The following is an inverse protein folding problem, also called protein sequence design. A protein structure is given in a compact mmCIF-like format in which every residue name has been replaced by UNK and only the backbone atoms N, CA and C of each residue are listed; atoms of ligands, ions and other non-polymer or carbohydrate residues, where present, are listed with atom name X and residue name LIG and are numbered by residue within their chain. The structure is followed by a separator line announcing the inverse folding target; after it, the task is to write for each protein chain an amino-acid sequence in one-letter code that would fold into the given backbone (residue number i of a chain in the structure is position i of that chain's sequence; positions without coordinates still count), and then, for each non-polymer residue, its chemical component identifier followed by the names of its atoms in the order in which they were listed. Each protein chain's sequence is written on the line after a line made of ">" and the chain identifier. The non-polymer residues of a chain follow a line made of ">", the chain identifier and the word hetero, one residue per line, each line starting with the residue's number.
data_IF_231871379756
#
_entry.id   IF_231871379756
#
_cell.length_a   1.000
_cell.length_b   1.000
_cell.length_c   1.000
_cell.angle_alpha   90.00
_cell.angle_beta   90.00
_cell.angle_gamma   90.00
#
_symmetry.space_group_name_H-M   'P 1'
#
loop_
_entity.id
_entity.type
_entity.pdbx_description
1 polymer ?
#
# COMPACT_ATOMS: atom_id res chain seq x y z
N UNK A 1 19.42 -15.32 -1.75
CA UNK A 1 19.41 -15.33 -0.05
C UNK A 1 18.47 -14.16 -0.43
N UNK A 2 17.57 -13.70 0.37
CA UNK A 2 16.53 -12.39 0.27
C UNK A 2 17.20 -11.54 0.78
N UNK A 3 17.97 -11.26 1.70
CA UNK A 3 18.76 -9.69 1.99
C UNK A 3 19.45 -8.89 0.62
N UNK A 4 19.83 -9.48 -0.23
CA UNK A 4 20.12 -8.77 -1.19
C UNK A 4 19.26 -8.43 -2.02
N UNK A 5 17.96 -9.20 -2.55
CA UNK A 5 16.78 -8.60 -2.72
C UNK A 5 15.89 -6.91 -2.52
N UNK A 6 16.10 -6.99 -0.50
CA UNK A 6 15.39 -6.47 -0.03
C UNK A 6 16.20 -5.17 -0.20
N UNK A 7 17.67 -5.33 0.23
CA UNK A 7 18.91 -4.26 0.06
C UNK A 7 18.57 -3.54 -0.83
N UNK A 8 18.76 -4.70 -2.30
CA UNK A 8 18.02 -3.63 -3.51
C UNK A 8 16.97 -2.52 -3.81
N UNK A 9 15.78 -3.34 -3.25
CA UNK A 9 14.63 -2.69 -3.42
C UNK A 9 14.65 -1.42 -2.79
N UNK A 10 15.22 -1.60 -1.36
CA UNK A 10 15.39 -0.35 -0.26
C UNK A 10 16.13 0.33 -1.37
N UNK A 11 18.02 -0.04 -1.59
CA UNK A 11 18.06 1.18 -2.23
C UNK A 11 17.89 1.69 -3.60
N UNK A 12 16.89 0.99 -4.40
CA UNK A 12 16.45 1.76 -5.25
C UNK A 12 15.26 2.68 -4.89
N UNK A 13 14.16 2.33 -4.24
CA UNK A 13 13.55 3.17 -3.56
C UNK A 13 14.13 4.67 -2.58
N UNK A 14 14.89 4.51 -2.31
CA UNK A 14 15.61 5.49 -1.81
C UNK A 14 16.24 6.54 -2.83
N UNK A 15 16.60 5.94 -3.97
CA UNK A 15 17.58 6.83 -5.20
C UNK A 15 15.58 7.40 -5.40
N UNK A 16 14.41 6.39 -5.61
CA UNK A 16 13.25 7.21 -6.02
C UNK A 16 12.95 9.00 -5.06
N UNK A 17 13.04 8.64 -3.55
CA UNK A 17 13.10 9.41 -2.57
C UNK A 17 14.26 10.59 -3.29
N UNK A 18 14.81 10.57 -3.56
CA UNK A 18 15.82 11.51 -3.95
C UNK A 18 15.72 12.54 -4.43
N UNK A 19 14.87 11.74 -5.89
CA UNK A 19 14.77 11.81 -7.27
C UNK A 19 13.47 13.01 -7.03
N UNK A 20 12.35 12.49 -6.27
CA UNK A 20 11.33 13.28 -5.66
C UNK A 20 11.32 14.53 -4.92
N UNK A 21 12.62 14.46 -4.47
CA UNK A 21 13.10 15.70 -3.08
C UNK A 21 13.66 16.74 -4.42
N UNK A 22 14.33 16.39 -5.17
CA UNK A 22 14.43 17.15 -6.53
C UNK A 22 13.65 17.58 -7.60
N UNK A 23 12.85 17.11 -7.03
CA UNK A 23 11.33 17.23 -8.33
C UNK A 23 10.96 18.41 -9.06
N UNK A 24 11.17 19.15 -9.98
CA UNK A 24 10.74 20.28 -10.20
C UNK A 24 9.60 20.36 -11.36
N UNK A 25 9.32 19.34 -11.84
CA UNK A 25 8.50 18.95 -13.20
C UNK A 25 8.01 17.55 -13.09
N UNK A 26 6.28 17.59 -13.85
CA UNK A 26 5.83 16.78 -14.06
C UNK A 26 6.39 15.33 -14.48
N UNK A 27 7.65 15.30 -15.20
CA UNK A 27 7.94 14.32 -15.78
C UNK A 27 9.18 14.08 -14.69
N UNK A 28 10.02 14.73 -14.20
CA UNK A 28 10.64 14.32 -12.69
C UNK A 28 9.37 13.46 -12.08
N UNK A 29 8.42 13.56 -11.76
CA UNK A 29 7.93 13.25 -10.77
C UNK A 29 7.34 11.79 -11.33
N UNK A 30 7.07 11.29 -12.57
CA UNK A 30 6.85 10.45 -13.17
C UNK A 30 7.94 9.55 -13.61
N UNK A 31 9.24 10.20 -13.42
CA UNK A 31 10.08 9.32 -13.28
C UNK A 31 10.57 8.43 -11.93
N UNK A 32 10.59 9.21 -11.38
CA UNK A 32 10.42 9.13 -10.11
C UNK A 32 9.42 7.96 -9.38
N UNK A 33 8.47 7.82 -9.78
CA UNK A 33 7.20 6.94 -9.72
C UNK A 33 7.64 5.77 -10.70
N UNK A 34 7.88 5.59 -11.07
CA UNK A 34 8.28 4.14 -12.29
C UNK A 34 9.60 3.99 -11.42
N UNK A 35 10.39 4.49 -10.88
CA UNK A 35 11.74 3.81 -10.11
C UNK A 35 11.07 3.08 -8.86
N UNK A 36 10.19 4.23 -8.07
CA UNK A 36 9.52 3.84 -6.91
C UNK A 36 8.50 2.32 -7.25
N UNK A 37 7.93 2.17 -8.27
CA UNK A 37 7.12 1.41 -9.22
C UNK A 37 8.03 0.06 -9.06
N UNK A 38 9.19 0.29 -9.79
CA UNK A 38 10.21 -1.04 -9.85
C UNK A 38 10.56 -1.65 -8.29
N UNK A 39 11.12 -0.73 -8.07
CA UNK A 39 11.38 -1.02 -6.46
C UNK A 39 10.06 -1.75 -4.96
N UNK A 40 9.07 -1.31 -5.26
CA UNK A 40 8.17 -1.93 -4.74
C UNK A 40 7.50 -3.28 -5.48
N UNK A 41 7.71 -3.43 -6.75
CA UNK A 41 7.38 -4.93 -6.92
C UNK A 41 8.63 -5.38 -6.86
N UNK A 42 9.82 -5.28 -6.41
CA UNK A 42 10.56 -6.25 -5.99
C UNK A 42 10.57 -6.18 -4.11
N UNK A 43 10.33 -5.50 -3.83
CA UNK A 43 10.17 -5.25 -2.07
C UNK A 43 8.83 -5.91 -1.30
N UNK A 44 7.58 -5.85 -1.94
CA UNK A 44 6.53 -6.47 -1.64
C UNK A 44 6.15 -8.04 -1.77
N UNK A 45 6.52 -8.55 -2.68
CA UNK A 45 6.92 -10.25 -2.70
C UNK A 45 8.30 -10.48 -1.89
N UNK A 46 9.27 -9.82 -2.01
CA UNK A 46 10.28 -10.10 -1.03
C UNK A 46 10.16 -10.45 0.41
N UNK A 47 9.80 -9.34 0.73
CA UNK A 47 9.27 -8.83 1.73
C UNK A 47 8.04 -9.65 2.70
N UNK A 48 7.44 -9.76 1.69
CA UNK A 48 5.97 -10.93 2.48
C UNK A 48 6.60 -12.37 2.56
N UNK A 49 7.37 -12.76 1.49
CA UNK A 49 7.90 -14.21 1.72
C UNK A 49 8.98 -14.14 2.78
N UNK A 50 9.38 -13.31 2.97
CA UNK A 50 10.10 -13.55 4.21
C UNK A 50 9.30 -13.48 5.61
N UNK A 51 8.55 -12.90 5.70
CA UNK A 51 7.64 -13.03 6.88
C UNK A 51 7.23 -14.04 6.85
N UNK A 52 6.67 -14.87 5.74
CA UNK A 52 6.14 -16.26 5.77
C UNK A 52 7.41 -17.47 6.08
N UNK A 53 8.48 -17.34 5.61
CA UNK A 53 9.62 -17.91 6.25
C UNK A 53 9.72 -17.68 7.35
N UNK A 54 9.60 -16.59 8.12
CA UNK A 54 10.57 -16.33 9.85
C UNK A 54 9.35 -17.43 10.49
N UNK A 55 7.74 -17.01 9.93
CA UNK A 55 6.57 -17.82 10.66
C UNK A 55 5.50 -18.26 9.52
N UNK A 56 5.36 -19.16 9.56
CA UNK A 56 4.61 -19.71 8.55
C UNK A 56 2.92 -20.20 9.26
N UNK A 57 3.12 -19.80 10.16
CA UNK A 57 1.74 -19.56 11.09
C UNK A 57 0.99 -17.85 11.45
N UNK A 58 1.95 -16.98 11.68
CA UNK A 58 1.85 -15.84 11.93
C UNK A 58 2.19 -14.89 10.42
N UNK A 59 3.14 -15.45 10.01
CA UNK A 59 3.58 -14.98 8.64
C UNK A 59 2.87 -13.87 8.01
N UNK A 60 1.84 -15.12 7.42
CA UNK A 60 0.91 -14.65 6.25
C UNK A 60 0.23 -12.79 6.84
N UNK A 61 -0.62 -13.51 8.44
CA UNK A 61 -1.49 -12.36 9.09
C UNK A 61 -0.23 -11.09 9.27
N UNK A 62 0.66 -11.23 9.02
CA UNK A 62 1.66 -10.02 9.74
C UNK A 62 2.14 -9.28 8.45
N UNK A 63 2.04 -10.11 7.30
CA UNK A 63 2.03 -9.67 5.66
C UNK A 63 1.16 -8.61 5.62
N UNK A 64 -0.35 -9.44 5.44
CA UNK A 64 -1.29 -8.13 5.02
C UNK A 64 -1.79 -7.06 6.43
N UNK A 65 -1.33 -7.62 7.92
CA UNK A 65 -1.66 -6.15 8.60
C UNK A 65 -0.35 -5.20 8.51
N UNK A 66 0.89 -5.61 8.36
CA UNK A 66 1.66 -4.66 8.08
C UNK A 66 1.79 -3.56 6.93
N UNK A 67 1.22 -3.85 5.51
CA UNK A 67 1.04 -3.76 4.83
C UNK A 67 0.39 -2.37 4.55
N UNK A 68 -1.13 -2.69 5.22
CA UNK A 68 -2.44 -1.45 5.24
C UNK A 68 -2.10 -1.11 6.99
N UNK A 69 -1.53 -1.28 7.68
CA UNK A 69 -0.87 -0.03 8.82
C UNK A 69 0.11 0.40 8.21
N UNK A 70 0.87 -0.13 7.74
CA UNK A 70 1.95 1.09 7.03
C UNK A 70 1.30 1.92 6.25
N UNK A 71 0.56 1.82 5.36
CA UNK A 71 -0.27 2.67 4.45
C UNK A 71 -1.30 3.80 5.79
N UNK A 72 -2.32 3.02 6.51
CA UNK A 72 -2.54 3.91 7.30
C UNK A 72 -1.75 4.79 7.86
N UNK A 73 -0.43 4.77 8.67
CA UNK A 73 0.02 5.41 9.09
C UNK A 73 0.87 6.44 8.03
N UNK A 74 1.20 6.03 7.31
CA UNK A 74 2.01 6.85 5.83
C UNK A 74 1.21 8.01 5.25
N UNK A 75 -0.49 7.43 5.12
CA UNK A 75 -1.24 8.46 4.71
C UNK A 75 -1.61 9.63 5.64
N UNK A 76 -1.71 9.38 7.21
CA UNK A 76 -1.57 9.87 8.76
C UNK A 76 -0.87 11.24 8.81
N UNK A 77 0.65 10.11 8.59
CA UNK A 77 1.77 11.26 8.60
C UNK A 77 2.23 11.95 7.44
N UNK A 78 1.53 11.64 6.08
CA UNK A 78 1.77 12.41 5.23
C UNK A 78 0.97 13.62 5.35
N UNK A 79 -0.53 13.67 5.51
CA UNK A 79 -1.58 14.39 6.19
C UNK A 79 -1.09 15.25 6.91
N UNK A 80 -0.60 14.82 8.34
CA UNK A 80 0.20 16.10 8.92
C UNK A 80 1.63 16.62 8.42
N UNK A 81 2.14 15.87 7.85
CA UNK A 81 3.59 16.91 7.67
C UNK A 81 3.56 18.10 6.27
N UNK A 82 2.27 17.91 5.55
CA UNK A 82 1.90 18.53 4.11
C UNK A 82 1.40 19.51 4.88
N UNK A 83 0.62 19.30 6.26
CA UNK A 83 -0.39 20.50 6.82
C UNK A 83 0.60 21.28 7.65
N UNK A 84 1.72 20.99 8.48
CA UNK A 84 2.20 21.16 9.52
C UNK A 84 3.73 21.93 9.19
N UNK A 85 4.61 20.74 8.84
CA UNK A 85 5.91 21.05 8.34
C UNK A 85 6.19 22.16 7.42
N UNK A 86 7.22 22.93 8.41
CA UNK A 86 8.27 23.49 6.89
C UNK A 86 8.41 23.04 5.82
N UNK A 87 8.27 23.41 4.83
CA UNK A 87 8.86 22.85 3.39
C UNK A 87 8.35 21.31 3.16
N UNK A 88 7.10 21.19 3.04
CA UNK A 88 6.39 20.12 3.42
C UNK A 88 6.88 18.89 2.38
N UNK A 89 6.91 18.80 1.10
CA UNK A 89 7.32 18.34 0.21
C UNK A 89 8.92 17.67 0.49
N UNK A 90 9.83 18.73 0.71
CA UNK A 90 11.05 18.02 1.17
C UNK A 90 10.93 17.68 2.53
N UNK A 91 10.31 18.35 3.07
CA UNK A 91 10.45 17.04 4.61
C UNK A 91 10.00 15.96 4.92
N UNK A 92 8.36 15.77 4.02
CA UNK A 92 8.09 14.26 3.85
C UNK A 92 9.09 13.64 3.23
N UNK A 93 9.73 13.18 2.06
CA UNK A 93 10.03 12.34 1.73
C UNK A 93 11.98 12.54 1.83
N UNK A 94 12.70 13.30 2.87
CA UNK A 94 13.65 13.69 3.94
C UNK A 94 13.23 12.68 4.51
N UNK A 95 12.18 12.19 6.00
CA UNK A 95 11.68 11.77 6.96
C UNK A 95 11.47 9.81 6.02
N UNK A 96 11.23 9.89 5.01
CA UNK A 96 11.06 8.43 4.27
C UNK A 96 12.41 7.99 3.86
N UNK A 97 13.27 9.27 3.29
CA UNK A 97 14.29 8.54 3.02
C UNK A 97 15.54 8.24 4.08
N UNK A 98 15.31 8.75 5.89
CA UNK A 98 15.80 8.45 6.45
C UNK A 98 15.42 7.02 7.64
N UNK A 99 14.07 6.90 7.35
CA UNK A 99 13.15 5.56 7.61
C UNK A 99 14.02 4.38 6.74
N UNK A 100 14.21 4.44 5.64
CA UNK A 100 14.58 3.52 4.74
C UNK A 100 16.53 3.61 4.71
N UNK A 101 17.23 4.35 5.01
CA UNK A 101 18.55 4.05 5.86
C UNK A 101 18.24 3.37 6.86
N UNK A 102 17.46 3.42 7.88
CA UNK A 102 17.45 2.97 9.30
C UNK A 102 17.31 1.28 8.72
N UNK A 103 15.95 1.25 8.25
CA UNK A 103 15.55 -0.39 7.48
C UNK A 103 16.90 -0.93 6.87
N UNK A 104 17.35 -0.44 6.02
CA UNK A 104 18.59 -0.63 5.47
C UNK A 104 20.25 -1.21 6.31
N UNK A 105 20.07 -0.45 7.25
CA UNK A 105 21.33 -0.41 8.40
C UNK A 105 21.00 -1.56 9.20
N UNK A 106 19.51 -1.58 9.52
CA UNK A 106 18.85 -2.87 10.65
C UNK A 106 18.77 -4.25 9.47
N UNK A 107 18.82 -4.48 8.45
CA UNK A 107 18.34 -5.38 7.36
C UNK A 107 19.52 -6.44 7.37
N UNK A 108 20.41 -6.41 7.66
CA UNK A 108 21.88 -7.06 7.94
C UNK A 108 22.28 -8.11 9.47
N UNK A 109 21.28 -7.45 10.24
CA UNK A 109 20.61 -8.53 11.66
C UNK A 109 19.84 -9.41 11.82
N UNK A 110 18.85 -9.39 10.82
CA UNK A 110 18.47 -10.51 10.41
C UNK A 110 18.94 -11.49 9.95
N UNK A 111 18.53 -13.06 10.11
CA UNK A 111 19.05 -13.65 9.91
C UNK A 111 18.52 -13.83 8.72
N UNK A 112 19.30 -14.85 7.83
CA UNK A 112 18.51 -14.82 6.43
C UNK A 112 18.42 -16.34 6.92
N UNK A 113 16.76 -15.97 5.64
CA UNK A 113 15.65 -17.35 5.89
C UNK A 113 16.12 -18.34 4.68
N UNK A 114 17.03 -18.17 3.49
CA UNK A 114 17.56 -19.04 2.50
C UNK A 114 18.39 -19.21 2.31
N UNK A 115 19.24 -20.44 2.37
CA UNK A 115 20.23 -20.16 1.80
C UNK A 115 20.66 -20.04 0.53
N UNK A 116 21.82 -19.03 0.31
CA UNK A 116 22.22 -18.66 -0.69
C UNK A 116 22.80 -19.70 -2.23
N UNK A 117 21.17 -19.63 -3.15
CA UNK A 117 22.00 -20.25 -4.08
C UNK A 117 22.33 -20.00 -5.02
N UNK A 118 23.74 -20.81 -5.78
CA UNK A 118 24.43 -20.21 -6.92
C UNK A 118 23.21 -20.09 -8.24
N UNK A 119 23.90 -19.42 -8.82
CA UNK A 119 22.50 -18.39 -10.03
C UNK A 119 21.89 -17.67 -10.13
N UNK A 120 22.18 -16.12 -9.43
CA UNK A 120 21.43 -15.01 -9.28
C UNK A 120 20.84 -14.62 -11.20
N UNK A 121 21.81 -14.67 -11.76
CA UNK A 121 21.30 -14.36 -12.90
C UNK A 121 19.67 -15.14 -13.84
N UNK A 122 20.01 -16.45 -13.21
CA UNK A 122 19.14 -17.92 -13.53
C UNK A 122 17.68 -17.67 -12.53
N UNK A 123 17.87 -17.08 -11.36
CA UNK A 123 16.70 -16.29 -10.73
C UNK A 123 15.96 -14.86 -10.51
N UNK A 124 16.70 -14.52 -11.67
CA UNK A 124 16.17 -13.21 -12.39
C UNK A 124 14.81 -13.32 -13.26
N UNK A 125 15.22 -14.59 -14.04
CA UNK A 125 14.33 -14.60 -14.86
C UNK A 125 13.08 -14.96 -14.28
N UNK A 126 11.91 -14.20 -15.03
CA UNK A 126 10.16 -14.28 -14.64
C UNK A 126 10.14 -15.92 -14.83
N UNK A 127 9.70 -16.60 -13.89
CA UNK A 127 9.13 -17.81 -13.94
C UNK A 127 7.84 -17.74 -13.45
N UNK A 128 6.76 -17.38 -14.43
CA UNK A 128 5.37 -17.71 -14.39
C UNK A 128 5.05 -18.57 -14.41
N UNK A 129 4.79 -19.91 -13.67
CA UNK A 129 4.07 -21.09 -13.47
C UNK A 129 3.10 -20.83 -12.58
N UNK A 130 1.58 -21.21 -13.21
CA UNK A 130 0.44 -21.12 -12.39
C UNK A 130 0.22 -22.70 -12.58
N UNK A 131 0.04 -23.37 -10.96
CA UNK A 131 -0.59 -24.88 -11.74
C UNK A 131 -2.09 -24.56 -11.85
N UNK A 132 -2.68 -25.49 -12.98
CA UNK A 132 -4.05 -25.96 -13.36
C UNK A 132 -4.78 -26.00 -12.62
N UNK A 133 -4.78 -25.94 -11.23
CA UNK A 133 -5.57 -26.61 -9.82
C UNK A 133 -5.62 -25.28 -9.71
N UNK A 134 -4.97 -24.26 -9.72
CA UNK A 134 -5.19 -22.72 -8.82
C UNK A 134 -6.05 -21.87 -10.36
N UNK A 135 -5.90 -22.46 -11.50
CA UNK A 135 -6.01 -20.93 -12.42
C UNK A 135 -7.29 -20.85 -12.11
N UNK A 136 -7.95 -21.47 -11.89
CA UNK A 136 -9.71 -21.35 -11.46
C UNK A 136 -10.15 -20.47 -10.31
N UNK A 137 -9.49 -20.58 -9.12
CA UNK A 137 -9.96 -19.63 -8.01
C UNK A 137 -8.70 -18.09 -8.34
N UNK A 138 -7.87 -18.36 -9.01
CA UNK A 138 -7.05 -17.65 -9.41
C UNK A 138 -7.87 -16.53 -10.25
N UNK A 139 -8.35 -16.83 -11.17
CA UNK A 139 -9.55 -16.34 -12.21
C UNK A 139 -10.76 -15.59 -11.05
N UNK A 140 -11.02 -16.23 -11.09
CA UNK A 140 -12.18 -15.40 -9.62
C UNK A 140 -11.69 -14.81 -8.62
N UNK A 141 -11.38 -14.86 -8.40
CA UNK A 141 -10.02 -13.38 -7.11
C UNK A 141 -9.76 -12.01 -7.93
N UNK A 142 -9.10 -12.87 -9.28
CA UNK A 142 -8.20 -11.39 -10.05
C UNK A 142 -9.49 -9.94 -10.52
N UNK A 143 -10.58 -10.37 -10.64
CA UNK A 143 -11.50 -9.24 -10.75
C UNK A 143 -11.51 -8.13 -9.62
N UNK A 144 -11.98 -8.80 -8.32
CA UNK A 144 -12.49 -8.47 -7.33
C UNK A 144 -10.90 -7.75 -6.82
N UNK A 145 -9.53 -8.58 -7.31
CA UNK A 145 -8.30 -7.73 -6.60
C UNK A 145 -8.02 -6.67 -7.80
N UNK A 146 -8.62 -6.91 -8.80
CA UNK A 146 -8.11 -5.55 -9.43
C UNK A 146 -9.06 -4.26 -9.30
N UNK A 147 -10.18 -5.03 -8.68
CA UNK A 147 -11.13 -3.48 -8.42
C UNK A 147 -10.73 -2.63 -7.23
N UNK A 148 -10.08 -3.67 -6.06
CA UNK A 148 -9.61 -2.96 -4.63
C UNK A 148 -8.42 -2.55 -5.10
N UNK A 149 -7.74 -2.79 -5.51
CA UNK A 149 -6.57 -1.96 -6.15
C UNK A 149 -7.05 -0.52 -6.77
N UNK A 150 -7.72 -0.36 -7.74
CA UNK A 150 -8.01 0.86 -8.35
C UNK A 150 -8.49 1.33 -7.70
N UNK A 151 -9.72 1.17 -6.42
CA UNK A 151 -10.11 1.75 -5.52
C UNK A 151 -8.88 2.35 -4.70
N UNK A 152 -8.24 1.83 -4.45
CA UNK A 152 -7.23 2.28 -3.28
C UNK A 152 -6.12 3.25 -4.18
N UNK A 153 -6.10 3.52 -5.43
CA UNK A 153 -5.25 4.14 -6.31
C UNK A 153 -6.20 5.20 -6.44
N UNK A 154 -7.47 5.39 -6.76
CA UNK A 154 -8.41 6.12 -6.54
C UNK A 154 -8.85 7.05 -5.62
N UNK A 155 -8.64 6.28 -4.39
CA UNK A 155 -8.79 6.89 -2.84
C UNK A 155 -7.17 7.57 -2.55
N UNK A 156 -6.27 7.58 -3.12
CA UNK A 156 -5.05 7.88 -2.98
C UNK A 156 -4.58 9.33 -3.77
N UNK A 157 -5.13 9.02 -5.11
CA UNK A 157 -4.93 10.21 -6.04
C UNK A 157 -6.03 11.28 -5.88
N UNK A 158 -7.19 10.68 -5.99
CA UNK A 158 -8.71 12.01 -6.17
C UNK A 158 -9.23 11.84 -5.19
N UNK A 159 -9.49 11.33 -4.31
CA UNK A 159 -10.51 11.51 -3.12
C UNK A 159 -9.77 12.83 -2.51
N UNK A 160 -8.76 13.18 -1.90
CA UNK A 160 -8.55 14.62 -1.43
C UNK A 160 -8.66 16.21 -2.23
N UNK A 161 -8.42 16.23 -3.66
CA UNK A 161 -9.03 16.53 -4.34
C UNK A 161 -10.48 16.49 -4.29
N UNK A 162 -11.15 15.41 -4.54
CA UNK A 162 -12.52 15.51 -5.08
C UNK A 162 -13.46 15.82 -3.36
N UNK A 163 -13.16 15.75 -1.78
CA UNK A 163 -13.23 16.63 -1.05
C UNK A 163 -13.34 17.89 -0.72
N UNK A 164 -11.72 17.97 -0.98
CA UNK A 164 -12.07 19.75 -1.15
C UNK A 164 -13.00 20.08 -1.71
N UNK A 165 -13.41 19.95 -3.29
CA UNK A 165 -13.60 20.86 -4.26
C UNK A 165 -15.94 20.46 -3.76
N UNK A 166 -15.82 19.37 -3.16
CA UNK A 166 -17.46 18.92 -2.65
C UNK A 166 -17.63 19.51 -1.18
N UNK A 167 -16.43 19.96 -0.57
CA UNK A 167 -17.14 20.06 0.54
C UNK A 167 -16.61 21.67 1.12
N UNK A 168 -15.32 22.19 -0.04
CA UNK A 168 -14.94 23.39 0.58
C UNK A 168 -13.84 23.47 1.46
N UNK A 169 -13.31 21.99 1.99
CA UNK A 169 -12.23 21.68 3.34
C UNK A 169 -11.07 21.08 1.91
N UNK A 170 -9.72 22.73 1.98
CA UNK A 170 -8.85 22.44 1.53
C UNK A 170 -7.54 21.96 2.30
N UNK A 171 -8.25 21.49 3.39
CA UNK A 171 -6.97 20.84 4.16
C UNK A 171 -6.61 19.67 4.01
N UNK A 172 -5.16 19.20 3.61
CA UNK A 172 -4.34 17.69 3.20
C UNK A 172 -4.76 17.03 4.02
N UNK A 173 -4.73 17.41 5.44
CA UNK A 173 -5.01 16.47 6.77
C UNK A 173 -6.64 16.01 6.28
N UNK A 174 -7.29 16.52 6.06
CA UNK A 174 -8.75 15.52 5.91
C UNK A 174 -8.86 15.22 4.67
N UNK A 175 -8.04 15.29 3.29
CA UNK A 175 -7.81 14.02 2.67
C UNK A 175 -7.18 13.12 2.93
N UNK A 176 -6.09 13.56 3.59
CA UNK A 176 -5.21 12.10 4.04
C UNK A 176 -5.88 11.52 5.41
N UNK A 177 -6.86 11.74 6.26
CA UNK A 177 -7.39 11.31 7.14
C UNK A 177 -8.82 10.13 6.19
N UNK A 178 -9.13 11.09 5.65
CA UNK A 178 -10.33 9.86 4.76
C UNK A 178 -9.70 9.05 4.03
N UNK A 179 -8.32 8.85 3.48
CA UNK A 179 -7.90 7.77 3.12
C UNK A 179 -6.90 6.55 3.96
N UNK A 180 -6.65 7.26 4.77
CA UNK A 180 -6.13 6.50 6.53
C UNK A 180 -7.32 5.60 7.30
N UNK A 181 -8.65 5.99 6.92
CA UNK A 181 -9.59 6.04 7.19
C UNK A 181 -10.01 4.35 6.61
N UNK A 182 -9.86 4.68 5.37
CA UNK A 182 -9.67 2.98 4.24
C UNK A 182 -8.93 2.49 4.95
N UNK A 183 -8.14 2.49 5.08
CA UNK A 183 -6.36 2.11 5.50
C UNK A 183 -6.88 1.16 6.45
N UNK A 184 -7.46 2.02 7.54
CA UNK A 184 -7.61 1.53 8.99
C UNK A 184 -8.79 0.46 8.89
N UNK A 185 -9.66 0.39 8.01
CA UNK A 185 -10.78 -0.52 8.01
C UNK A 185 -10.52 -1.42 7.30
N UNK A 186 -9.33 -1.72 6.10
CA UNK A 186 -9.01 -2.93 6.13
C UNK A 186 -8.27 -3.39 6.81
N UNK A 187 -7.53 -2.78 7.22
CA UNK A 187 -6.71 -3.70 8.88
C UNK A 187 -7.51 -4.18 9.86
N UNK A 188 -8.65 -3.54 9.71
CA UNK A 188 -9.58 -3.87 10.90
C UNK A 188 -10.24 -5.29 10.38
N UNK A 189 -10.43 -5.18 9.04
CA UNK A 189 -11.38 -6.17 8.11
C UNK A 189 -10.13 -7.12 8.05
N UNK A 190 -8.95 -7.53 7.83
CA UNK A 190 -8.28 -8.72 7.65
C UNK A 190 -8.47 -9.35 9.57
N UNK A 191 -8.72 -8.83 10.75
CA UNK A 191 -8.27 -9.61 11.66
C UNK A 191 -10.17 -9.91 12.19
N UNK A 192 -11.20 -9.12 11.53
CA UNK A 192 -12.58 -9.65 11.74
C UNK A 192 -13.07 -10.71 10.82
N UNK A 193 -12.66 -10.58 9.80
CA UNK A 193 -13.16 -11.88 8.80
C UNK A 193 -12.00 -13.32 8.84
N UNK A 194 -11.47 -12.90 9.31
CA UNK A 194 -10.05 -14.04 9.70
C UNK A 194 -10.73 -15.23 9.67
N UNK A 195 -11.88 -15.45 10.92
CA UNK A 195 -12.82 -16.70 10.91
C UNK A 195 -13.16 -17.39 9.84
N UNK A 196 -13.78 -16.49 9.00
CA UNK A 196 -14.50 -16.92 7.93
C UNK A 196 -13.72 -17.55 6.80
N UNK A 197 -14.75 -18.62 6.24
CA UNK A 197 -14.02 -19.44 5.06
C UNK A 197 -13.87 -18.36 3.68
N UNK A 198 -12.68 -18.63 2.80
CA UNK A 198 -12.53 -17.59 1.82
C UNK A 198 -13.71 -17.13 1.30
N UNK A 199 -14.50 -18.37 0.80
CA UNK A 199 -15.31 -17.80 -0.22
C UNK A 199 -16.54 -16.56 0.48
N UNK A 200 -16.44 -16.51 1.59
CA UNK A 200 -17.82 -16.15 2.19
C UNK A 200 -16.99 -14.13 2.32
N UNK A 201 -16.06 -14.58 2.91
CA UNK A 201 -15.23 -13.27 2.92
C UNK A 201 -15.01 -12.26 2.02
N UNK A 202 -14.81 -13.17 0.96
CA UNK A 202 -15.01 -11.96 -0.15
C UNK A 202 -15.89 -11.92 -0.50
N UNK A 203 -16.89 -12.88 -0.60
CA UNK A 203 -18.33 -12.30 -0.91
C UNK A 203 -18.79 -10.68 0.30
N UNK A 204 -18.99 -10.69 1.01
CA UNK A 204 -19.15 -9.93 2.04
C UNK A 204 -18.23 -8.51 2.03
N UNK A 205 -16.69 -9.10 1.34
CA UNK A 205 -15.92 -8.21 1.21
C UNK A 205 -16.31 -7.33 0.26
N UNK A 206 -17.13 -7.42 -1.15
CA UNK A 206 -17.42 -7.11 -2.73
C UNK A 206 -18.52 -6.61 -1.85
N UNK A 207 -19.25 -6.91 -1.23
CA UNK A 207 -20.94 -6.44 -0.88
C UNK A 207 -20.23 -5.14 -0.40
N UNK A 208 -19.69 -5.05 0.81
CA UNK A 208 -19.09 -4.15 1.29
C UNK A 208 -18.26 -2.59 0.67
N UNK A 209 -17.30 -3.92 -0.27
CA UNK A 209 -17.21 -2.41 -1.12
C UNK A 209 -18.03 -1.91 -2.01
N UNK A 210 -18.86 -2.24 -2.47
CA UNK A 210 -19.96 -1.61 -3.60
C UNK A 210 -20.81 -0.74 -2.84
N UNK A 211 -21.12 -1.40 -1.67
CA UNK A 211 -21.85 -0.17 -0.51
C UNK A 211 -21.08 0.75 0.22
N UNK A 212 -20.42 0.83 0.40
CA UNK A 212 -19.03 1.45 0.88
C UNK A 212 -18.73 2.65 -0.27
N UNK A 213 -18.29 1.98 -1.89
CA UNK A 213 -18.46 3.02 -2.60
C UNK A 213 -19.34 3.99 -2.65
N UNK A 214 -20.71 3.19 -2.76
CA UNK A 214 -22.36 3.88 -3.47
C UNK A 214 -22.10 5.01 -2.06
N UNK A 215 -22.34 4.83 -0.64
CA UNK A 215 -22.56 5.85 0.28
C UNK A 215 -20.87 7.00 0.16
N UNK A 216 -19.94 6.60 -0.30
CA UNK A 216 -19.33 7.67 -0.31
C UNK A 216 -19.55 8.58 -2.13
N UNK A 217 -20.28 7.69 -2.55
CA UNK A 217 -20.56 8.95 -3.52
C UNK A 217 -21.90 9.83 -3.18
N UNK A 218 -22.21 9.09 -2.18
CA UNK A 218 -23.06 9.78 -2.20
C UNK A 218 -23.05 10.87 -1.17
N UNK A 219 -22.05 10.75 -0.38
CA UNK A 219 -21.35 11.49 0.58
C UNK A 219 -20.99 12.72 0.02
N UNK A 220 -20.14 12.40 -1.65
CA UNK A 220 -19.51 13.61 -2.53
C UNK A 220 -20.90 14.64 -2.87
N UNK A 221 -22.20 14.03 -3.28
CA UNK A 221 -23.20 15.00 -4.00
C UNK A 221 -24.02 15.32 -2.68
N UNK A 222 -24.17 14.82 -1.59
CA UNK A 222 -24.67 15.77 -0.17
C UNK A 222 -23.54 16.87 0.35
N UNK A 223 -22.25 16.76 -0.03
CA UNK A 223 -21.52 17.94 0.40
C UNK A 223 -21.01 17.43 2.00
N UNK A 224 -21.55 16.23 2.39
CA UNK A 224 -21.21 16.01 3.44
C UNK A 224 -19.94 14.62 3.86
N UNK A 225 -19.08 15.90 4.78
CA UNK A 225 -18.12 15.01 5.44
C UNK A 225 -17.98 13.71 6.31
N UNK A 226 -19.42 13.62 7.47
CA UNK A 226 -19.38 12.10 7.77
C UNK A 226 -19.69 10.88 7.04
N UNK A 227 -20.64 11.35 5.82
CA UNK A 227 -21.03 10.07 4.64
C UNK A 227 -19.95 9.98 4.21
N UNK A 228 -18.72 10.92 3.79
CA UNK A 228 -17.54 10.39 2.85
C UNK A 228 -16.79 9.76 4.10
N UNK A 229 -16.65 9.77 5.00
CA UNK A 229 -16.02 8.95 6.23
C UNK A 229 -16.69 7.50 6.47
N UNK A 230 -18.13 7.43 6.30
CA UNK A 230 -19.00 6.34 6.74
C UNK A 230 -18.77 5.36 5.82
N UNK A 231 -18.83 6.14 4.42
CA UNK A 231 -18.71 4.89 2.71
C UNK A 231 -17.08 4.66 2.80
N UNK A 232 -16.18 5.45 3.32
CA UNK A 232 -15.04 4.82 2.73
C UNK A 232 -14.46 3.77 4.00
N UNK A 233 -15.28 3.90 5.41
CA UNK A 233 -14.95 2.71 6.55
C UNK A 233 -15.85 1.33 6.38
N UNK A 234 -16.53 1.87 5.17
CA UNK A 234 -17.20 0.43 4.91
C UNK A 234 -16.67 -0.02 3.51
N UNK A 235 -16.40 1.15 2.94
CA UNK A 235 -15.59 -0.03 1.19
C UNK A 235 -14.06 -0.58 2.04
N UNK A 236 -13.43 -0.01 2.76
CA UNK A 236 -12.14 -0.50 3.44
C UNK A 236 -12.14 -1.79 4.09
#
# INVERSE_FOLDING_TARGET
>A
GRRPLMLLALAINAVALVIFMSANSATTLIAARLVQGFATGIALPTFGASLIDASKTRGPLLNSFTAFLGMTLGTLAGGILVTFAPFPTVTLYALLLILMLVAMALLPLIPETIAPQPGVLAALRPQVSIPRRALGPLLMVTPVNIATWMLGGFYLSLMPSMVANATGLTSPFIGGSIVATLMLSATAAVFLFRPLPPARALVIGTLMLIAGVSVTLAGLSLHSVAWLYLGTAIAG
#
